data_IF_617989309033
#
_entry.id   IF_617989309033
#
_cell.length_a   1.000
_cell.length_b   1.000
_cell.length_c   1.000
_cell.angle_alpha   90.00
_cell.angle_beta   90.00
_cell.angle_gamma   90.00
#
_symmetry.space_group_name_H-M   'P 1'
#
loop_
_entity.id
_entity.type
_entity.pdbx_description
1 polymer ?
#
# COMPACT_ATOMS: atom_id res chain seq x y z
N UNK A 1 6.52 6.01 2.74
CA UNK A 1 4.71 6.01 2.03
C UNK A 1 4.34 7.94 2.45
N UNK A 2 5.71 8.95 2.64
CA UNK A 2 4.90 10.33 2.79
C UNK A 2 4.25 11.08 1.94
N UNK A 3 3.75 11.43 2.14
CA UNK A 3 3.27 12.70 3.22
C UNK A 3 1.91 11.50 4.13
N UNK A 4 1.38 10.26 2.68
CA UNK A 4 0.41 9.90 3.39
C UNK A 4 0.59 8.71 4.60
N UNK A 5 2.02 8.10 4.69
CA UNK A 5 2.17 7.39 6.32
C UNK A 5 3.62 8.01 6.48
N UNK A 6 4.17 8.20 7.85
CA UNK A 6 5.40 8.29 8.10
C UNK A 6 5.68 7.08 8.76
N UNK A 7 6.81 7.08 9.25
CA UNK A 7 7.31 5.89 10.14
C UNK A 7 6.80 6.32 11.42
N UNK A 8 5.93 5.62 12.34
CA UNK A 8 5.25 5.08 13.79
C UNK A 8 4.02 5.46 13.43
N UNK A 9 3.65 5.52 12.04
CA UNK A 9 1.93 5.67 12.30
C UNK A 9 1.20 4.63 12.27
N UNK A 10 0.14 4.52 13.24
CA UNK A 10 -0.84 3.37 13.23
C UNK A 10 -1.59 2.87 12.49
N UNK A 11 -1.72 2.14 11.88
CA UNK A 11 -2.14 1.86 10.72
C UNK A 11 -3.71 0.57 10.34
N UNK A 12 -4.90 0.65 10.26
CA UNK A 12 -5.52 -0.42 10.35
C UNK A 12 -5.94 -1.10 8.99
N UNK A 13 -4.87 -2.22 8.71
CA UNK A 13 -5.58 -3.05 7.52
C UNK A 13 -6.77 -4.15 7.45
N UNK A 14 -7.36 -4.10 6.14
CA UNK A 14 -8.95 -4.75 6.22
C UNK A 14 -9.10 -5.18 5.14
N UNK A 15 -9.36 -6.71 5.10
CA UNK A 15 -9.27 -7.65 3.69
C UNK A 15 -10.97 -7.20 3.06
N UNK A 16 -11.72 -6.22 3.75
CA UNK A 16 -12.74 -5.55 2.93
C UNK A 16 -13.11 -5.81 1.63
N UNK A 17 -13.84 -7.04 1.22
CA UNK A 17 -14.16 -7.67 -0.06
C UNK A 17 -14.20 -7.10 -1.50
N UNK A 18 -13.56 -7.54 -2.22
CA UNK A 18 -12.75 -7.18 -3.43
C UNK A 18 -11.57 -6.95 -3.62
N UNK A 19 -10.74 -6.82 -5.11
CA UNK A 19 -9.49 -6.46 -5.43
C UNK A 19 -9.67 -4.95 -4.96
N UNK A 20 -8.29 -4.66 -4.61
CA UNK A 20 -7.91 -3.54 -4.17
C UNK A 20 -8.02 -2.69 -5.62
N UNK A 21 -8.12 -1.02 -5.50
CA UNK A 21 -8.70 0.24 -6.07
C UNK A 21 -7.52 1.19 -6.25
N UNK A 22 -7.18 1.23 -7.48
CA UNK A 22 -6.24 2.59 -8.01
C UNK A 22 -6.92 3.73 -7.14
N UNK A 23 -5.25 4.03 -6.46
CA UNK A 23 -5.54 5.20 -5.40
C UNK A 23 -5.36 4.86 -4.09
N UNK A 24 -5.24 3.39 -3.88
CA UNK A 24 -5.39 2.72 -2.32
C UNK A 24 -4.04 2.39 -1.81
N UNK A 25 -4.12 2.32 -0.42
CA UNK A 25 -2.68 1.99 0.21
C UNK A 25 -3.13 0.88 0.60
N UNK A 26 -2.31 -0.75 0.13
CA UNK A 26 -2.00 -1.84 0.29
C UNK A 26 -0.92 -2.50 0.83
N UNK A 27 -0.91 -3.40 2.05
CA UNK A 27 0.20 -4.37 2.70
C UNK A 27 -0.07 -5.34 1.55
N UNK A 28 1.17 -5.58 1.63
CA UNK A 28 1.87 -6.75 0.27
C UNK A 28 2.79 -7.31 0.69
N UNK A 29 2.94 -7.90 0.09
CA UNK A 29 4.71 -8.91 0.25
C UNK A 29 5.86 -8.21 -0.43
N UNK A 30 6.77 -8.33 -0.31
CA UNK A 30 8.08 -8.02 -1.28
C UNK A 30 7.77 -9.24 -2.13
N UNK A 31 7.38 -9.02 -3.49
CA UNK A 31 7.70 -10.32 -4.28
C UNK A 31 9.57 -11.12 -4.39
N UNK A 32 10.30 -10.39 -3.90
CA UNK A 32 11.99 -10.91 -3.87
C UNK A 32 12.61 -11.63 -2.56
N UNK A 33 11.50 -10.91 -1.67
CA UNK A 33 11.75 -11.19 -0.28
C UNK A 33 9.89 -11.77 0.29
N UNK A 34 9.65 -12.48 0.53
CA UNK A 34 8.12 -12.68 0.82
C UNK A 34 7.70 -12.79 2.26
N UNK A 35 8.94 -12.30 3.03
CA UNK A 35 8.61 -12.71 4.66
C UNK A 35 8.70 -11.27 4.65
N UNK A 36 9.18 -9.73 3.84
CA UNK A 36 8.95 -8.85 4.09
C UNK A 36 7.51 -8.42 3.20
N UNK A 37 7.21 -7.34 4.47
CA UNK A 37 6.02 -6.80 3.88
C UNK A 37 5.95 -5.47 4.03
N UNK A 38 5.01 -4.62 2.98
CA UNK A 38 5.13 -3.57 2.44
C UNK A 38 4.20 -2.75 2.13
N UNK A 39 3.88 -1.69 2.08
CA UNK A 39 2.79 -0.26 2.27
C UNK A 39 3.26 0.53 1.08
N UNK A 40 2.32 -0.45 -0.10
CA UNK A 40 2.49 0.93 -1.70
C UNK A 40 1.55 1.29 -1.56
N UNK A 41 1.16 2.50 -2.64
CA UNK A 41 -0.15 2.78 -3.13
C UNK A 41 -0.45 1.82 -4.42
N UNK A 42 -1.58 1.27 -4.97
CA UNK A 42 -2.12 1.13 -6.24
C UNK A 42 -2.33 2.36 -7.32
N UNK A 43 -1.11 2.36 -8.19
CA UNK A 43 -0.69 3.18 -9.16
C UNK A 43 -1.72 2.83 -10.40
N UNK A 44 -1.45 0.93 -10.62
CA UNK A 44 -2.48 0.67 -11.48
C UNK A 44 -2.53 -1.07 -11.32
N UNK A 45 -3.78 -1.69 -11.87
CA UNK A 45 -4.00 -2.56 -12.43
C UNK A 45 -3.66 -3.08 -14.06
N UNK A 46 -2.84 -3.90 -14.07
CA UNK A 46 -2.25 -4.83 -15.71
C UNK A 46 -2.44 -6.41 -15.56
N UNK A 47 -3.00 -6.32 -16.18
CA UNK A 47 -3.56 -8.06 -16.67
C UNK A 47 -3.98 -8.96 -14.80
N UNK A 48 -4.76 -8.33 -14.25
CA UNK A 48 -4.49 -8.98 -13.23
C UNK A 48 -4.06 -8.82 -11.50
N UNK A 49 -2.37 -7.97 -12.09
CA UNK A 49 -1.77 -7.92 -11.04
C UNK A 49 -2.15 -6.17 -10.82
N UNK A 50 -1.04 -5.71 -9.87
CA UNK A 50 -1.49 -4.26 -8.92
C UNK A 50 0.11 -4.18 -8.88
N UNK A 51 0.80 -2.77 -9.98
CA UNK A 51 1.20 -2.02 -9.96
C UNK A 51 1.27 -0.98 -9.03
N UNK A 52 2.23 -1.42 -7.88
CA UNK A 52 2.60 -0.62 -6.40
C UNK A 52 3.56 0.51 -6.40
N UNK A 53 3.08 1.67 -6.22
CA UNK A 53 4.04 2.66 -6.01
C UNK A 53 4.25 3.14 -4.33
N UNK A 54 5.27 3.80 -4.04
CA UNK A 54 5.29 4.85 -2.80
C UNK A 54 5.00 5.96 -3.39
N UNK A 55 4.54 7.20 -2.07
CA UNK A 55 4.25 8.45 -2.44
C UNK A 55 5.16 9.39 -2.69
N UNK A 56 6.60 8.42 -2.32
CA UNK A 56 7.92 9.85 -2.46
C UNK A 56 8.85 8.72 -3.72
N UNK A 57 9.06 9.17 -4.64
CA UNK A 57 9.73 7.91 -5.87
C UNK A 57 10.85 7.70 -5.22
N UNK A 58 11.73 8.75 -4.69
CA UNK A 58 13.18 8.76 -4.82
C UNK A 58 13.65 7.75 -3.30
N UNK A 59 12.67 7.56 -2.31
CA UNK A 59 12.82 7.09 -1.31
C UNK A 59 12.28 5.65 -1.50
N UNK A 60 11.86 5.00 -2.55
CA UNK A 60 10.93 3.55 -2.57
C UNK A 60 11.28 3.12 -3.45
N UNK A 61 11.94 1.68 -2.66
CA UNK A 61 11.66 0.37 -3.65
C UNK A 61 10.32 -0.14 -3.77
N UNK A 62 9.96 -0.14 -4.86
CA UNK A 62 8.10 -0.72 -5.48
C UNK A 62 8.42 -1.17 -6.78
N UNK A 63 7.05 -1.25 -7.14
CA UNK A 63 7.00 -2.21 -8.88
C UNK A 63 7.31 -1.71 -9.72
N UNK A 64 8.50 -0.42 -9.57
CA UNK A 64 9.81 0.01 -10.66
C UNK A 64 10.78 -1.41 -10.66
N UNK A 65 11.14 -1.53 -9.44
CA UNK A 65 12.41 -2.38 -9.37
C UNK A 65 11.79 -3.96 -9.28
N UNK A 66 10.48 -4.30 -8.37
CA UNK A 66 10.17 -6.10 -8.46
C UNK A 66 8.90 -6.36 -9.38
N UNK A 67 8.35 -5.34 -10.34
CA UNK A 67 7.19 -5.86 -11.30
C UNK A 67 5.87 -5.90 -10.56
N UNK A 68 5.01 -6.06 -11.32
CA UNK A 68 3.62 -5.86 -10.70
C UNK A 68 3.80 -6.89 -9.72
N UNK A 69 2.69 -7.14 -8.50
CA UNK A 69 2.12 -7.87 -7.26
C UNK A 69 0.86 -8.46 -7.83
N UNK A 70 0.91 -10.12 -7.42
CA UNK A 70 -0.34 -10.68 -7.84
C UNK A 70 -1.42 -10.49 -6.59
N UNK A 71 -2.50 -10.55 -6.66
CA UNK A 71 -3.86 -10.14 -6.04
C UNK A 71 -3.13 -11.15 -4.70
N UNK A 72 -3.09 -12.21 -4.56
CA UNK A 72 -2.55 -13.74 -3.58
C UNK A 72 -1.31 -13.25 -2.73
N UNK A 73 -0.85 -12.04 -3.26
CA UNK A 73 0.62 -10.89 -2.21
C UNK A 73 -0.04 -10.08 -1.45
N UNK A 74 -1.24 -9.60 -1.94
CA UNK A 74 -2.08 -8.56 -1.17
C UNK A 74 -2.64 -9.11 -0.14
N UNK A 75 -2.44 -8.34 1.32
CA UNK A 75 -2.75 -8.75 2.49
C UNK A 75 -4.37 -8.54 2.54
N UNK A 76 -4.26 -7.15 2.22
CA UNK A 76 -5.39 -6.22 2.90
C UNK A 76 -5.05 -4.69 2.44
N UNK A 77 -6.06 -3.87 2.18
CA UNK A 77 -6.25 -2.22 2.41
C UNK A 77 -6.07 -1.57 3.78
N UNK A 78 -4.97 -0.45 3.41
CA UNK A 78 -4.86 0.41 4.93
C UNK A 78 -6.33 1.29 4.71
N UNK A 79 -6.91 1.21 5.53
CA UNK A 79 -8.09 2.05 5.60
C UNK A 79 -7.94 3.48 6.49
N UNK A 80 -7.35 3.12 7.60
CA UNK A 80 -7.21 4.53 8.78
C UNK A 80 -6.08 3.83 9.06
N UNK A 81 -5.52 5.69 9.82
CA UNK A 81 -4.54 5.97 10.61
C UNK A 81 -5.07 6.32 11.30
N UNK A 82 -4.91 5.40 12.86
CA UNK A 82 -5.82 5.58 14.38
C UNK A 82 -4.94 5.90 15.05
N UNK A 83 -3.38 6.49 15.10
CA UNK A 83 -2.18 6.56 15.65
C UNK A 83 -0.94 7.33 14.67
N UNK A 84 -0.04 7.81 15.45
CA UNK A 84 -0.16 8.69 17.15
C UNK A 84 -1.27 10.06 17.05
N UNK A 85 -1.27 10.17 18.23
CA UNK A 85 -2.81 11.56 18.25
C UNK A 85 -1.89 12.26 17.58
N UNK A 86 -3.19 13.68 16.49
CA UNK A 86 -2.71 14.32 16.10
C UNK A 86 -2.37 13.64 14.87
N UNK A 87 -2.40 12.84 14.60
CA UNK A 87 -2.01 12.15 12.86
C UNK A 87 -3.84 11.61 12.22
N UNK A 88 -4.24 11.12 13.50
CA UNK A 88 -5.57 10.06 13.05
C UNK A 88 -6.48 10.64 11.94
N UNK A 89 -6.44 10.20 10.98
CA UNK A 89 -7.13 10.29 9.54
C UNK A 89 -7.67 8.72 8.50
N UNK A 90 -8.41 8.96 7.87
CA UNK A 90 -8.78 7.95 6.57
C UNK A 90 -7.47 7.89 5.99
N UNK A 91 -7.63 6.78 5.44
CA UNK A 91 -6.49 6.68 4.36
C UNK A 91 -7.01 5.88 3.04
N UNK A 92 -8.26 6.34 2.77
CA UNK A 92 -9.05 5.77 1.29
C UNK A 92 -8.52 6.90 0.37
N UNK A 93 -8.85 5.92 -1.18
CA UNK A 93 -8.20 6.91 -2.30
C UNK A 93 -8.22 8.29 -2.58
N UNK A 94 -6.93 9.17 -2.94
CA UNK A 94 -6.83 10.26 -3.43
C UNK A 94 -7.91 10.17 -4.51
N UNK A 95 -8.86 11.11 -4.45
CA UNK A 95 -9.37 11.91 -5.27
C UNK A 95 -8.86 12.62 -6.29
#
# INVERSE_FOLDING_TARGET
MEPALRDGDWILVTTLGGPPRVGEIVLAKDPRQPERLVLKRVAAVENGAFVLLGDRPEESTDSRVFGPVPHEDILGRAVLRYGPFGRIGTLGPRR
#
